data_IF_385706523022
#
_entry.id   IF_385706523022
#
_cell.length_a   1.000
_cell.length_b   1.000
_cell.length_c   1.000
_cell.angle_alpha   90.00
_cell.angle_beta   90.00
_cell.angle_gamma   90.00
#
_symmetry.space_group_name_H-M   'P 1'
#
loop_
_entity.id
_entity.type
_entity.pdbx_description
1 polymer ?
#
# COMPACT_ATOMS: atom_id res chain seq x y z
N UNK A 1 -9.01 -8.97 -19.91
CA UNK A 1 -8.68 -7.46 -20.33
C UNK A 1 -9.12 -6.69 -19.74
N UNK A 2 -8.46 -5.71 -19.55
CA UNK A 2 -8.92 -4.22 -18.70
C UNK A 2 -7.87 -3.92 -17.39
N UNK A 3 -6.71 -4.09 -17.78
CA UNK A 3 -5.49 -3.28 -16.77
C UNK A 3 -5.55 -1.60 -17.16
N UNK A 4 -6.70 -0.53 -17.21
CA UNK A 4 -6.63 -0.07 -16.85
C UNK A 4 -5.56 1.20 -15.87
N UNK A 5 -4.64 1.32 -16.67
CA UNK A 5 -3.45 2.48 -16.04
C UNK A 5 -3.91 3.80 -15.48
N UNK A 6 -4.69 3.93 -14.40
CA UNK A 6 -4.14 5.34 -13.96
C UNK A 6 -3.52 5.47 -13.45
N UNK A 7 -2.68 6.41 -14.57
CA UNK A 7 -1.17 6.95 -14.17
C UNK A 7 -1.19 8.48 -13.76
N UNK A 8 -0.79 8.48 -12.39
CA UNK A 8 -0.44 9.59 -12.28
C UNK A 8 -0.93 9.88 -10.48
N UNK A 9 0.06 9.35 -9.75
CA UNK A 9 0.93 9.32 -8.36
C UNK A 9 1.18 8.44 -7.72
N UNK A 10 2.90 7.73 -8.33
CA UNK A 10 3.53 7.04 -7.29
C UNK A 10 3.65 7.51 -5.54
N UNK A 11 2.95 6.74 -5.18
CA UNK A 11 3.18 6.50 -3.48
C UNK A 11 1.43 6.38 -2.77
N UNK A 12 1.40 5.34 -2.14
CA UNK A 12 0.49 4.64 -1.63
C UNK A 12 -1.32 4.65 -2.36
N UNK A 13 -1.13 3.90 -2.83
CA UNK A 13 -2.74 3.26 -3.22
C UNK A 13 -2.24 1.70 -2.82
N UNK A 14 -3.18 1.64 -1.59
CA UNK A 14 -3.95 0.10 -1.25
C UNK A 14 -4.07 -0.24 -2.31
N UNK A 15 -3.98 -1.63 -3.18
CA UNK A 15 -4.05 -1.86 -3.92
C UNK A 15 -5.13 -3.16 -3.61
N UNK A 16 -6.56 -2.89 -4.62
CA UNK A 16 -7.72 -3.34 -4.27
C UNK A 16 -7.89 -4.76 -3.67
N UNK A 17 -6.63 -5.61 -4.28
CA UNK A 17 -6.34 -6.79 -3.72
C UNK A 17 -5.69 -7.06 -1.95
N UNK A 18 -4.67 -6.25 -1.81
CA UNK A 18 -4.45 -5.97 -0.27
C UNK A 18 -5.64 -5.46 0.19
N UNK A 19 -6.48 -4.13 0.07
CA UNK A 19 -7.03 -3.81 0.73
C UNK A 19 -8.45 -4.86 0.84
N UNK A 20 -9.14 -6.01 0.25
CA UNK A 20 -9.87 -7.08 0.38
C UNK A 20 -9.13 -7.92 1.05
N UNK A 21 -8.38 -8.32 1.19
CA UNK A 21 -7.58 -9.67 1.97
C UNK A 21 -7.36 -9.04 3.51
N UNK A 22 -7.19 -7.43 3.71
CA UNK A 22 -7.31 -7.58 5.06
C UNK A 22 -8.52 -6.96 5.60
N UNK A 23 -10.19 -6.67 4.41
CA UNK A 23 -11.19 -6.49 4.96
C UNK A 23 -11.80 -8.13 5.37
N UNK A 24 -11.58 -9.23 4.79
CA UNK A 24 -11.63 -10.17 4.58
C UNK A 24 -11.35 -10.75 5.98
N UNK A 25 -9.90 -10.62 6.04
CA UNK A 25 -9.39 -11.28 7.45
C UNK A 25 -10.08 -10.69 8.73
N UNK A 26 -10.38 -9.17 8.42
CA UNK A 26 -10.23 -8.32 9.53
C UNK A 26 -12.15 -8.69 10.14
N UNK A 27 -12.81 -8.88 9.11
CA UNK A 27 -14.17 -9.04 8.99
C UNK A 27 -14.65 -10.42 9.67
N UNK A 28 -13.84 -11.55 9.24
CA UNK A 28 -14.09 -12.82 9.64
C UNK A 28 -13.63 -12.81 11.56
N UNK A 29 -13.10 -11.94 12.27
CA UNK A 29 -12.43 -12.06 13.25
C UNK A 29 -13.73 -11.28 14.46
N UNK A 30 -14.12 -10.13 13.61
CA UNK A 30 -14.78 -8.71 14.44
C UNK A 30 -16.05 -9.76 13.93
N UNK A 31 -16.42 -10.12 13.21
CA UNK A 31 -17.97 -10.54 12.71
C UNK A 31 -19.42 -9.79 12.06
N UNK A 32 -17.94 -8.31 11.43
CA UNK A 32 -18.71 -7.39 11.58
C UNK A 32 -18.63 -7.11 10.17
N UNK A 33 -19.55 -6.34 9.35
CA UNK A 33 -19.42 -6.12 8.08
C UNK A 33 -18.14 -4.45 7.72
N UNK A 34 -17.27 -5.01 6.98
CA UNK A 34 -16.01 -4.03 6.84
C UNK A 34 -16.36 -3.27 5.27
N UNK A 35 -15.93 -2.07 4.87
CA UNK A 35 -15.72 -1.19 4.26
C UNK A 35 -14.35 -0.99 4.15
N UNK A 36 -13.74 -0.79 2.96
CA UNK A 36 -12.91 0.08 3.20
C UNK A 36 -12.95 0.99 1.12
N UNK A 37 -13.06 2.65 1.72
CA UNK A 37 -13.01 3.24 0.96
C UNK A 37 -11.91 4.33 0.51
N UNK A 38 -11.75 4.71 -0.80
CA UNK A 38 -10.33 5.42 -1.20
C UNK A 38 -10.84 6.75 -0.79
N UNK A 39 -9.87 7.61 -1.36
CA UNK A 39 -9.60 8.77 -1.05
C UNK A 39 -10.37 10.04 -1.66
N UNK A 40 -11.49 9.21 -2.22
CA UNK A 40 -12.66 10.05 -3.50
C UNK A 40 -14.10 9.00 -2.86
N UNK A 41 -14.26 8.11 -1.14
CA UNK A 41 -15.07 7.38 -1.13
C UNK A 41 -15.55 6.71 -1.81
N UNK A 42 -15.16 5.97 -2.70
CA UNK A 42 -15.26 4.98 -3.60
C UNK A 42 -15.24 3.89 -2.73
N UNK A 43 -16.08 2.70 -2.46
CA UNK A 43 -15.79 1.44 -1.88
C UNK A 43 -14.87 0.67 -2.66
N UNK A 44 -13.09 0.31 -2.13
CA UNK A 44 -12.76 -0.39 -3.12
C UNK A 44 -12.40 -2.04 -2.68
N UNK A 45 -12.77 -2.23 -1.19
CA UNK A 45 -13.12 -3.67 -0.64
C UNK A 45 -13.83 -3.85 0.65
N UNK A 46 -14.57 -4.79 0.38
CA UNK A 46 -15.63 -4.96 1.53
C UNK A 46 -16.15 -6.54 1.37
N UNK A 47 -16.67 -6.28 3.11
CA UNK A 47 -17.32 -8.04 3.17
C UNK A 47 -18.44 -8.49 2.52
N UNK A 48 -19.08 -7.28 2.05
CA UNK A 48 -20.24 -7.56 0.85
C UNK A 48 -19.87 -7.50 0.13
N UNK A 49 -19.25 -7.87 -1.04
CA UNK A 49 -18.63 -7.70 -2.07
C UNK A 49 -19.61 -6.81 -3.15
N UNK A 50 -21.08 -6.95 -3.21
CA UNK A 50 -22.19 -6.34 -4.09
C UNK A 50 -21.90 -4.52 -3.50
N UNK A 51 -21.17 -4.65 -3.04
CA UNK A 51 -20.91 -3.00 -2.87
C UNK A 51 -19.60 -1.79 -3.00
N UNK A 52 -18.73 -3.27 -3.68
CA UNK A 52 -17.63 -2.64 -3.89
C UNK A 52 -17.58 -1.89 -5.22
N UNK A 53 -17.24 -0.60 -5.60
CA UNK A 53 -17.29 -0.25 -6.68
C UNK A 53 -18.85 1.79 -6.33
N UNK A 54 -19.05 1.08 -5.26
CA UNK A 54 -20.30 2.43 -5.15
C UNK A 54 -19.52 3.32 -4.56
N UNK A 55 -20.23 4.67 -3.95
CA UNK A 55 -19.91 5.29 -3.62
C UNK A 55 -20.55 5.61 -2.06
N UNK A 56 -19.52 5.68 -0.96
CA UNK A 56 -19.91 5.91 0.60
C UNK A 56 -20.13 7.25 0.66
N UNK A 57 -21.64 7.77 0.78
CA UNK A 57 -21.65 9.28 1.53
C UNK A 57 -21.11 9.19 2.81
N UNK A 58 -21.36 8.35 3.86
CA UNK A 58 -19.87 8.72 5.06
C UNK A 58 -18.89 8.85 5.03
N UNK A 59 -18.21 8.31 3.89
CA UNK A 59 -16.71 8.13 3.51
C UNK A 59 -16.55 9.63 2.79
N UNK A 60 -17.54 10.04 2.17
CA UNK A 60 -17.61 11.47 1.45
C UNK A 60 -17.45 12.75 2.32
N UNK A 61 -18.06 12.79 3.60
CA UNK A 61 -18.50 13.15 4.27
C UNK A 61 -17.27 13.75 5.66
N UNK A 62 -16.35 12.25 6.13
CA UNK A 62 -15.27 12.24 6.65
C UNK A 62 -14.29 12.77 6.02
N UNK A 63 -14.14 12.57 4.69
CA UNK A 63 -13.24 13.24 4.09
C UNK A 63 -13.05 15.02 3.82
N UNK A 64 -14.42 15.17 3.28
CA UNK A 64 -14.80 16.60 2.91
C UNK A 64 -15.00 17.41 4.26
N UNK A 65 -15.49 16.71 5.29
CA UNK A 65 -15.37 17.97 6.59
C UNK A 65 -14.04 17.53 7.50
N UNK A 66 -13.09 16.74 7.07
CA UNK A 66 -12.16 16.71 7.86
C UNK A 66 -12.38 15.57 9.47
N UNK A 67 -13.45 15.17 9.61
CA UNK A 67 -13.69 14.08 10.48
C UNK A 67 -12.60 13.31 10.89
N UNK A 68 -12.52 13.01 12.81
CA UNK A 68 -11.74 12.24 13.00
C UNK A 68 -12.58 11.07 13.12
N UNK A 69 -13.75 10.71 13.18
CA UNK A 69 -14.84 9.84 13.58
C UNK A 69 -16.09 10.29 12.85
N UNK A 70 -17.15 9.46 12.12
CA UNK A 70 -18.52 9.65 11.80
C UNK A 70 -19.25 8.60 12.14
N UNK A 71 -20.14 8.64 13.10
CA UNK A 71 -21.26 7.37 13.51
C UNK A 71 -22.48 7.78 12.72
N UNK A 72 -22.94 7.07 11.82
CA UNK A 72 -24.31 7.01 11.12
C UNK A 72 -24.84 6.00 12.04
N UNK A 73 -25.90 6.97 12.67
CA UNK A 73 -27.43 7.04 13.68
C UNK A 73 -28.53 5.81 12.77
N UNK A 74 -28.70 4.96 13.59
CA UNK A 74 -30.45 4.67 12.54
C UNK A 74 -31.52 5.87 11.73
N UNK A 75 -31.51 6.43 12.16
CA UNK A 75 -32.14 7.74 11.62
C UNK A 75 -31.35 8.17 10.37
N UNK A 76 -29.87 8.35 10.34
CA UNK A 76 -29.56 9.10 9.30
C UNK A 76 -29.11 7.51 8.33
N UNK A 77 -29.29 6.20 8.38
CA UNK A 77 -29.13 5.28 7.57
C UNK A 77 -29.55 5.28 6.30
N UNK A 78 -28.97 5.13 5.33
CA UNK A 78 -29.53 5.28 3.59
C UNK A 78 -28.88 3.93 3.35
N UNK A 79 -29.66 3.94 1.97
CA UNK A 79 -29.23 2.79 1.00
C UNK A 79 -27.36 2.67 0.58
N UNK A 80 -26.88 3.38 0.83
CA UNK A 80 -25.81 3.81 0.70
C UNK A 80 -24.95 4.04 1.87
N UNK A 81 -25.47 4.06 2.76
CA UNK A 81 -24.91 4.14 4.64
C UNK A 81 -25.72 3.66 5.29
N UNK A 82 -24.83 2.43 5.55
CA UNK A 82 -25.51 1.58 7.14
C UNK A 82 -25.30 1.97 8.21
N UNK A 83 -26.19 2.26 9.52
CA UNK A 83 -25.10 2.20 10.72
C UNK A 83 -23.96 2.01 10.84
N UNK A 84 -23.20 2.27 11.32
CA UNK A 84 -21.87 2.01 12.01
C UNK A 84 -20.79 3.18 11.85
N UNK A 85 -19.80 3.10 12.31
CA UNK A 85 -18.73 3.75 12.49
C UNK A 85 -17.94 4.34 11.10
N UNK A 86 -17.45 5.51 10.87
CA UNK A 86 -16.77 5.83 9.84
C UNK A 86 -15.44 5.87 10.31
N UNK A 87 -14.38 6.15 9.64
CA UNK A 87 -13.01 6.32 10.27
C UNK A 87 -11.99 6.44 8.99
N UNK A 88 -11.11 8.01 9.09
CA UNK A 88 -10.18 8.17 8.43
C UNK A 88 -8.99 7.33 8.51
N UNK A 89 -8.39 6.93 7.72
CA UNK A 89 -7.12 6.31 7.41
C UNK A 89 -6.76 7.43 7.19
N UNK A 90 -5.35 7.54 8.23
CA UNK A 90 -3.68 8.43 8.15
C UNK A 90 -2.59 8.30 7.52
N UNK A 91 -2.45 8.56 6.62
CA UNK A 91 -0.67 8.26 6.57
C UNK A 91 -0.14 9.58 5.76
N UNK A 92 1.18 9.98 6.47
CA UNK A 92 2.02 11.04 6.35
C UNK A 92 1.04 12.35 6.36
N UNK A 93 0.18 12.68 7.66
CA UNK A 93 -0.96 13.11 7.88
C UNK A 93 -1.81 13.37 6.74
N UNK A 94 -1.95 12.76 5.81
CA UNK A 94 -3.14 12.96 4.56
C UNK A 94 -4.06 11.88 4.46
N UNK A 95 -5.12 12.16 4.37
CA UNK A 95 -6.94 11.10 4.59
C UNK A 95 -6.25 10.54 3.46
N UNK A 96 -5.73 9.23 3.28
CA UNK A 96 -5.85 8.23 2.22
C UNK A 96 -7.25 7.30 2.22
N UNK A 97 -8.03 7.00 2.38
CA UNK A 97 -8.80 6.48 2.98
C UNK A 97 -9.80 6.35 3.77
N UNK A 98 -11.06 5.91 3.93
CA UNK A 98 -11.76 5.45 5.05
C UNK A 98 -12.03 3.92 5.38
N UNK A 99 -12.35 3.79 6.54
CA UNK A 99 -12.71 2.63 7.08
C UNK A 99 -14.19 2.30 7.38
N UNK A 100 -15.05 1.91 7.15
CA UNK A 100 -16.09 1.60 7.95
C UNK A 100 -16.42 0.51 8.24
N UNK A 101 -17.30 0.62 9.57
CA UNK A 101 -17.61 -0.93 10.32
C UNK A 101 -19.20 -0.88 10.42
N UNK A 102 -19.67 -1.62 10.40
CA UNK A 102 -21.62 -1.72 10.53
C UNK A 102 -21.96 -2.16 12.17
N UNK A 103 -22.55 -1.50 12.68
CA UNK A 103 -22.40 -1.87 14.14
C UNK A 103 -23.12 -0.79 15.05
N UNK A 104 -23.45 -1.26 16.32
CA UNK A 104 -24.07 0.00 17.44
C UNK A 104 -22.80 0.92 17.56
N UNK A 105 -22.72 1.48 18.03
CA UNK A 105 -21.25 2.49 18.39
C UNK A 105 -20.71 1.97 19.76
N UNK A 106 -21.47 1.81 20.67
CA UNK A 106 -20.76 0.78 21.72
C UNK A 106 -19.98 -0.63 21.44
N UNK A 107 -20.40 -0.94 20.30
CA UNK A 107 -19.47 -2.33 19.98
C UNK A 107 -18.53 -2.08 18.86
N UNK A 108 -19.05 -1.13 18.03
CA UNK A 108 -17.74 -0.72 16.97
C UNK A 108 -16.58 -0.05 17.20
N UNK A 109 -16.88 0.92 18.19
CA UNK A 109 -15.86 2.19 18.72
C UNK A 109 -14.52 1.12 18.71
N UNK A 110 -14.10 0.75 19.74
CA UNK A 110 -13.23 0.32 20.15
C UNK A 110 -12.23 -0.74 18.84
N UNK A 111 -13.13 -1.73 18.04
CA UNK A 111 -12.74 -2.21 17.39
C UNK A 111 -12.34 -1.37 15.78
N UNK A 112 -13.16 -0.66 15.52
CA UNK A 112 -12.68 0.35 14.74
C UNK A 112 -11.20 1.39 14.88
N UNK A 113 -11.62 1.68 16.11
CA UNK A 113 -9.96 2.41 16.48
C UNK A 113 -9.11 1.41 16.13
N UNK A 114 -8.82 0.19 16.77
CA UNK A 114 -7.83 -1.16 16.63
C UNK A 114 -7.78 -1.24 14.91
N UNK A 115 -9.12 -1.33 14.38
CA UNK A 115 -8.45 -1.86 12.42
C UNK A 115 -7.83 -0.80 12.29
N UNK A 116 -8.37 0.72 12.52
CA UNK A 116 -8.01 1.73 11.55
C UNK A 116 -6.08 2.02 11.96
N UNK A 117 -5.87 1.06 13.00
CA UNK A 117 -4.72 1.62 13.18
C UNK A 117 -3.73 0.32 12.85
N UNK A 118 -4.22 -0.92 12.47
CA UNK A 118 -3.71 -1.92 11.93
C UNK A 118 -3.40 -1.76 10.60
N UNK A 119 -4.36 -0.87 10.19
CA UNK A 119 -4.21 -1.14 8.24
C UNK A 119 -3.41 0.25 8.04
N UNK A 120 -3.24 1.37 9.17
CA UNK A 120 -2.52 2.89 9.14
C UNK A 120 -1.10 2.25 9.05
N UNK A 121 -1.06 1.17 9.23
CA UNK A 121 0.97 0.01 10.08
C UNK A 121 0.80 -0.68 9.33
N UNK A 122 0.01 -1.25 8.12
CA UNK A 122 0.66 -2.34 7.22
C UNK A 122 0.52 -1.26 5.81
N UNK A 123 -0.24 -0.60 5.84
CA UNK A 123 0.13 1.11 4.76
C UNK A 123 1.30 1.46 4.64
N UNK A 124 2.21 2.09 6.17
CA UNK A 124 3.17 2.32 6.10
C UNK A 124 3.99 1.34 5.60
N UNK A 125 4.06 0.03 6.24
CA UNK A 125 5.16 -1.04 6.01
C UNK A 125 5.51 -1.34 4.70
N UNK A 126 3.94 -1.21 3.61
CA UNK A 126 3.73 -1.35 2.72
C UNK A 126 4.55 -0.74 1.56
N UNK A 127 4.95 0.90 2.12
CA UNK A 127 5.50 2.26 1.58
C UNK A 127 6.49 1.49 1.44
N UNK A 128 7.17 1.67 3.13
CA UNK A 128 8.48 1.53 3.17
C UNK A 128 8.89 0.28 2.44
N UNK A 129 8.54 -0.68 2.00
CA UNK A 129 9.26 -2.07 1.15
C UNK A 129 8.93 -1.58 0.21
N UNK A 130 7.99 -0.65 -0.87
CA UNK A 130 8.17 -0.46 -2.27
C UNK A 130 9.56 0.35 -2.19
N UNK A 131 9.63 1.69 -1.18
CA UNK A 131 10.57 2.03 -1.45
C UNK A 131 12.11 1.71 -1.64
N UNK A 132 12.10 0.68 -0.46
CA UNK A 132 13.05 -0.16 -0.61
C UNK A 132 13.77 -1.20 -2.32
N UNK A 133 12.75 -1.59 -2.50
CA UNK A 133 12.21 -2.12 -3.74
C UNK A 133 13.01 -1.02 -5.23
N UNK A 134 12.62 0.17 -5.29
CA UNK A 134 12.91 1.12 -6.08
C UNK A 134 13.99 1.26 -6.06
N UNK A 135 14.86 1.82 -4.85
CA UNK A 135 15.82 1.61 -4.45
C UNK A 135 16.70 0.54 -4.54
N UNK A 136 16.69 -0.48 -4.28
CA UNK A 136 17.42 -1.94 -5.01
C UNK A 136 17.35 -1.65 -6.90
N UNK A 137 16.59 -1.27 -7.19
CA UNK A 137 15.84 -1.29 -8.35
C UNK A 137 16.96 -0.29 -9.68
N UNK A 138 16.77 0.90 -9.11
CA UNK A 138 17.49 2.05 -9.45
C UNK A 138 19.19 1.56 -9.35
N UNK A 139 20.02 1.06 -8.09
CA UNK A 139 20.64 0.74 -7.79
C UNK A 139 21.37 -0.46 -8.73
N UNK A 140 20.50 -1.67 -9.27
CA UNK A 140 20.90 -2.72 -9.82
C UNK A 140 21.17 -2.43 -11.26
N UNK A 141 20.37 -1.32 -11.62
CA UNK A 141 20.67 -0.84 -12.75
C UNK A 141 21.84 0.19 -13.03
N UNK A 142 21.80 0.71 -12.38
CA UNK A 142 23.40 1.69 -12.35
C UNK A 142 24.44 0.58 -12.59
N UNK A 143 24.58 -0.63 -11.80
CA UNK A 143 25.61 -1.38 -11.60
C UNK A 143 25.68 -2.29 -12.99
N UNK A 144 24.64 -2.81 -13.64
CA UNK A 144 24.32 -3.36 -14.77
C UNK A 144 24.88 -2.11 -15.89
N UNK A 145 24.64 -1.04 -16.41
CA UNK A 145 24.97 -0.20 -17.32
C UNK A 145 26.54 0.00 -16.57
N UNK A 146 26.97 -0.12 -15.70
CA UNK A 146 28.40 0.53 -15.85
C UNK A 146 29.18 -0.93 -15.29
N UNK A 147 28.72 -1.93 -15.14
CA UNK A 147 29.73 -3.28 -15.13
C UNK A 147 29.27 -3.73 -16.90
N UNK A 148 28.59 -3.86 -17.59
CA UNK A 148 28.31 -4.53 -18.81
C UNK A 148 28.80 -3.28 -19.87
N UNK A 149 28.88 -2.25 -19.59
CA UNK A 149 29.16 -1.75 -20.48
C UNK A 149 28.89 -0.94 -22.11
N UNK A 150 27.53 -0.76 -21.63
CA UNK A 150 26.81 -0.94 -22.69
C UNK A 150 26.60 0.61 -23.83
N UNK A 151 28.15 0.93 -23.43
CA UNK A 151 28.69 2.17 -24.63
C UNK A 151 27.97 3.37 -24.89
N UNK A 152 26.89 3.42 -24.45
CA UNK A 152 26.27 4.27 -24.73
C UNK A 152 25.83 5.51 -24.10
N UNK A 153 26.93 5.73 -22.43
CA UNK A 153 26.40 6.86 -21.55
C UNK A 153 27.96 6.61 -21.41
N UNK A 154 28.44 8.05 -21.79
CA UNK A 154 29.43 9.24 -21.35
C UNK A 154 29.67 9.31 -20.34
N UNK A 155 31.45 8.55 -20.47
CA UNK A 155 31.31 8.63 -18.64
C UNK A 155 31.55 9.37 -17.66
N UNK A 156 31.27 10.48 -17.91
CA UNK A 156 30.78 11.94 -17.10
C UNK A 156 29.08 11.88 -17.02
N UNK A 157 28.38 11.34 -17.31
CA UNK A 157 27.17 10.86 -17.03
C UNK A 157 26.88 10.10 -15.79
N UNK A 158 27.56 8.62 -16.48
CA UNK A 158 27.62 7.58 -15.41
C UNK A 158 27.71 7.96 -13.84
N UNK A 159 29.32 8.68 -13.99
CA UNK A 159 30.01 9.43 -12.93
C UNK A 159 29.06 10.17 -12.19
N UNK A 160 28.02 11.04 -13.02
CA UNK A 160 27.42 11.99 -11.87
C UNK A 160 26.35 11.19 -11.19
N UNK A 161 25.34 10.08 -12.07
CA UNK A 161 24.50 8.76 -11.77
C UNK A 161 24.95 8.03 -10.49
N UNK A 162 26.64 7.89 -10.61
CA UNK A 162 26.68 7.00 -9.67
C UNK A 162 27.23 7.93 -7.90
N UNK A 163 27.11 9.35 -8.24
CA UNK A 163 27.73 9.96 -7.27
C UNK A 163 26.14 10.28 -5.90
N UNK A 164 25.10 10.51 -7.24
CA UNK A 164 23.46 10.55 -6.76
C UNK A 164 23.38 9.44 -5.96
N UNK A 165 23.52 8.22 -6.67
CA UNK A 165 23.32 6.73 -5.94
C UNK A 165 24.17 6.42 -4.42
N UNK A 166 25.41 7.47 -4.13
CA UNK A 166 26.28 7.11 -2.97
C UNK A 166 27.37 6.35 -3.74
N UNK A 167 27.31 6.24 -4.74
CA UNK A 167 28.39 5.21 -5.75
C UNK A 167 29.52 6.08 -6.40
N UNK A 168 30.87 6.01 -5.73
CA UNK A 168 31.52 6.84 -6.16
C UNK A 168 32.59 5.75 -7.73
N UNK A 169 32.43 5.90 -8.95
CA UNK A 169 33.03 4.93 -9.62
C UNK A 169 34.56 5.46 -9.64
N UNK A 170 35.16 6.46 -9.82
CA UNK A 170 36.36 6.84 -9.69
C UNK A 170 37.52 5.84 -8.90
N UNK A 171 36.85 5.62 -8.00
CA UNK A 171 37.67 4.94 -7.14
C UNK A 171 37.88 3.21 -7.13
N UNK A 172 38.64 2.96 -6.96
CA UNK A 172 39.70 1.55 -7.51
C UNK A 172 38.42 0.73 -6.76
N UNK A 173 38.61 -0.60 -7.19
CA UNK A 173 37.14 -1.54 -6.75
C UNK A 173 38.39 -3.03 -7.38
N UNK A 174 37.96 -4.24 -6.42
CA UNK A 174 38.24 -5.27 -6.74
C UNK A 174 37.38 -6.19 -6.88
N UNK A 175 37.22 -7.17 -8.01
CA UNK A 175 35.90 -7.81 -8.34
C UNK A 175 35.83 -8.58 -7.89
N UNK A 176 35.01 -9.83 -7.11
CA UNK A 176 34.89 -10.79 -6.89
C UNK A 176 33.68 -11.80 -7.75
N UNK A 177 33.96 -12.92 -7.65
CA UNK A 177 32.58 -13.80 -8.39
C UNK A 177 32.44 -14.59 -7.93
N UNK A 178 31.04 -15.06 -6.84
CA UNK A 178 31.04 -15.98 -6.33
C UNK A 178 30.14 -17.67 -7.04
N UNK A 179 30.25 -18.32 -7.45
CA UNK A 179 29.43 -19.25 -7.85
C UNK A 179 28.75 -19.75 -6.45
N UNK A 180 27.43 -20.02 -7.04
CA UNK A 180 26.66 -21.10 -5.71
C UNK A 180 26.33 -21.70 -6.86
N UNK A 181 26.69 -23.37 -6.26
CA UNK A 181 26.43 -24.52 -6.92
C UNK A 181 24.62 -24.91 -6.18
N UNK A 182 23.88 -25.60 -7.21
CA UNK A 182 22.57 -26.23 -6.90
C UNK A 182 21.34 -24.30 -6.25
N UNK A 183 21.59 -23.25 -7.06
CA UNK A 183 21.12 -22.21 -6.29
C UNK A 183 19.24 -22.40 -6.66
N UNK A 184 18.99 -23.25 -7.51
CA UNK A 184 17.69 -23.49 -7.87
C UNK A 184 17.17 -23.77 -6.60
N UNK A 185 17.72 -24.78 -5.88
CA UNK A 185 17.62 -25.96 -4.31
C UNK A 185 17.55 -25.07 -3.16
N UNK A 186 18.03 -23.92 -3.21
CA UNK A 186 18.06 -23.02 -2.17
C UNK A 186 16.74 -21.92 -2.53
N UNK A 187 16.57 -21.18 -3.29
CA UNK A 187 15.77 -20.28 -3.82
C UNK A 187 13.76 -20.97 -3.39
N UNK A 188 14.17 -22.70 -3.45
CA UNK A 188 12.67 -23.42 -3.63
C UNK A 188 12.43 -23.41 -2.04
N UNK A 189 13.37 -22.78 -0.88
CA UNK A 189 13.85 -23.54 0.13
C UNK A 189 12.79 -22.06 0.79
N UNK A 190 11.75 -21.92 1.85
CA UNK A 190 11.30 -20.70 2.72
C UNK A 190 12.21 -19.59 2.69
N UNK A 191 13.57 -20.31 3.23
CA UNK A 191 14.36 -19.23 3.57
C UNK A 191 15.36 -19.30 2.39
N UNK A 192 15.65 -19.32 1.17
CA UNK A 192 15.88 -18.79 -0.01
C UNK A 192 14.96 -17.38 -0.71
N UNK A 193 14.00 -17.68 -0.07
CA UNK A 193 13.42 -16.62 -0.98
C UNK A 193 13.28 -15.02 -0.19
N UNK A 194 14.36 -15.10 1.03
CA UNK A 194 14.46 -13.84 1.75
C UNK A 194 15.67 -13.04 1.16
N UNK A 195 16.56 -13.76 0.30
CA UNK A 195 17.75 -13.07 -0.62
C UNK A 195 17.04 -12.70 -1.56
#
# INVERSE_FOLDING_TARGET
>A
MENENLSGMHGLELTRHSAQAIVNDIGGIVHQNINMMDKNGVIIASTDKSRIGHLHDGAVRVIGEKLPELYITPECATNSTRVGLNLPIIHMGECVGVIGITGGYEQVKDYGRIVKKMVEILIRENSEQDEKRLKTRVVSRFLEDWILGNGLLKSQALAERGYTLGIDISLPRRVMVVSVRKLEKYISTADGQKL
#
